data_IF_898641960456
#
_entry.id   IF_898641960456
#
_cell.length_a   1.000
_cell.length_b   1.000
_cell.length_c   1.000
_cell.angle_alpha   90.00
_cell.angle_beta   90.00
_cell.angle_gamma   90.00
#
_symmetry.space_group_name_H-M   'P 1'
#
loop_
_entity.id
_entity.type
_entity.pdbx_description
1 polymer ?
#
# COMPACT_ATOMS: atom_id res chain seq x y z
N UNK A 1 -14.83 -14.99 -11.43
CA UNK A 1 -14.07 -14.21 -11.04
C UNK A 1 -12.99 -14.78 -11.06
N UNK A 2 -12.01 -14.75 -11.64
CA UNK A 2 -10.78 -15.11 -11.39
C UNK A 2 -9.58 -13.99 -10.13
N UNK A 3 -10.03 -14.89 -9.40
CA UNK A 3 -8.94 -14.35 -8.09
C UNK A 3 -7.35 -14.35 -8.49
N UNK A 4 -6.68 -12.82 -8.56
CA UNK A 4 -5.28 -13.15 -8.78
C UNK A 4 -4.48 -13.14 -7.59
N UNK A 5 -4.04 -13.86 -6.83
CA UNK A 5 -2.86 -13.75 -5.76
C UNK A 5 -1.40 -12.76 -6.14
N UNK A 6 -1.09 -11.73 -5.61
CA UNK A 6 0.43 -11.07 -6.61
C UNK A 6 0.73 -10.67 -4.84
N UNK A 7 1.96 -10.57 -5.33
CA UNK A 7 2.79 -9.73 -4.09
C UNK A 7 3.32 -7.98 -4.12
N UNK A 8 2.30 -7.67 -3.07
CA UNK A 8 1.70 -5.98 -2.88
C UNK A 8 2.37 -5.41 -2.16
N UNK A 9 2.64 -3.94 -1.97
CA UNK A 9 2.42 -2.90 -0.48
C UNK A 9 1.10 -2.71 -0.10
N UNK A 10 0.52 -2.92 0.77
CA UNK A 10 -0.66 -2.21 1.16
C UNK A 10 -0.75 -2.24 2.95
N UNK A 11 -1.54 -1.22 2.99
CA UNK A 11 -1.95 -0.51 4.57
C UNK A 11 -3.01 -1.25 5.31
N UNK A 12 -2.70 -1.57 6.34
CA UNK A 12 -3.98 -2.32 7.31
C UNK A 12 -4.37 -1.21 8.33
N UNK A 13 -5.66 -0.41 8.49
CA UNK A 13 -5.67 0.55 9.63
C UNK A 13 -6.68 -0.35 10.29
N UNK A 14 -6.72 -0.27 11.63
CA UNK A 14 -7.78 -0.95 12.71
C UNK A 14 -9.04 -0.50 11.99
N UNK A 15 -9.58 0.71 11.73
CA UNK A 15 -10.87 0.92 11.98
C UNK A 15 -11.05 1.09 10.21
N UNK A 16 -10.31 1.15 9.15
CA UNK A 16 -10.99 1.32 7.65
C UNK A 16 -10.86 0.26 6.99
N UNK A 17 -10.27 -0.62 7.19
CA UNK A 17 -9.69 -1.86 6.50
C UNK A 17 -8.20 -2.03 5.85
N UNK A 18 -8.67 -2.87 4.46
CA UNK A 18 -6.86 -2.67 3.91
C UNK A 18 -6.78 -2.05 3.10
N UNK A 19 -6.15 -1.34 2.54
CA UNK A 19 -5.49 -0.74 1.19
C UNK A 19 -4.38 -0.79 0.56
N UNK A 20 -4.59 -1.70 -0.69
CA UNK A 20 -3.71 -2.01 -1.55
C UNK A 20 -3.09 -0.92 -2.36
N UNK A 21 -1.52 -0.75 -2.40
CA UNK A 21 -0.86 0.23 -2.56
C UNK A 21 0.04 0.65 -4.08
N UNK A 22 -0.35 -0.78 -4.47
CA UNK A 22 0.63 -1.21 -5.53
C UNK A 22 0.07 -2.82 -6.39
N UNK A 23 -0.01 -2.16 -7.90
CA UNK A 23 -0.46 -3.05 -8.68
C UNK A 23 0.30 -4.59 -8.54
N UNK A 24 -0.64 -5.51 -9.51
CA UNK A 24 0.49 -6.75 -9.83
C UNK A 24 1.36 -6.32 -11.00
N UNK A 25 1.78 -5.45 -11.64
CA UNK A 25 2.40 -4.80 -12.13
C UNK A 25 4.18 -4.29 -11.20
N UNK A 26 4.33 -4.42 -10.05
CA UNK A 26 5.11 -4.57 -9.46
C UNK A 26 5.92 -5.36 -8.39
N UNK A 27 4.50 -6.95 -8.74
CA UNK A 27 5.02 -8.16 -7.86
C UNK A 27 6.11 -8.85 -7.53
N UNK A 28 7.03 -8.34 -8.76
CA UNK A 28 8.75 -8.88 -8.87
C UNK A 28 9.62 -7.45 -8.21
N UNK A 29 9.19 -6.71 -7.75
CA UNK A 29 10.34 -5.64 -7.06
C UNK A 29 10.16 -6.00 -6.19
N UNK A 30 11.98 -5.64 -5.57
CA UNK A 30 12.77 -5.73 -4.39
C UNK A 30 11.64 -5.04 -2.61
N UNK A 31 12.03 -5.30 -2.00
CA UNK A 31 11.26 -4.94 -0.86
C UNK A 31 10.98 -3.07 -1.39
N UNK A 32 12.38 -2.85 -0.86
CA UNK A 32 13.00 -1.46 -1.18
C UNK A 32 11.91 -0.13 -2.20
N UNK A 33 12.09 -1.15 -3.07
CA UNK A 33 11.41 -0.75 -4.11
C UNK A 33 9.20 -0.47 -4.17
N UNK A 34 8.98 -1.79 -3.48
CA UNK A 34 7.48 -1.59 -3.56
C UNK A 34 7.44 -0.40 -2.65
N UNK A 35 8.38 -0.39 -1.21
CA UNK A 35 8.22 0.49 -0.07
C UNK A 35 8.19 1.88 -1.07
N UNK A 36 8.82 2.39 -2.13
CA UNK A 36 9.05 3.41 -2.79
C UNK A 36 7.63 3.68 -3.30
N UNK A 37 7.03 2.64 -4.09
CA UNK A 37 6.38 2.84 -5.03
C UNK A 37 4.69 3.51 -4.22
N UNK A 38 5.02 2.13 -3.13
CA UNK A 38 3.52 2.74 -2.48
C UNK A 38 3.94 3.89 -1.67
N UNK A 39 4.65 4.37 -1.45
CA UNK A 39 5.09 6.16 -1.17
C UNK A 39 4.53 7.04 -1.93
N UNK A 40 4.83 6.82 -3.33
CA UNK A 40 4.72 7.45 -4.02
C UNK A 40 2.95 7.74 -4.40
N UNK A 41 2.55 6.22 -4.60
CA UNK A 41 0.90 6.12 -4.74
C UNK A 41 0.43 7.15 -3.51
N UNK A 42 0.80 7.02 -2.40
CA UNK A 42 0.16 7.36 -0.90
C UNK A 42 0.22 8.89 -1.61
N UNK A 43 1.21 9.80 -1.96
CA UNK A 43 1.53 11.18 -2.31
C UNK A 43 -0.15 11.48 -3.41
N UNK A 44 0.09 10.18 -4.20
CA UNK A 44 -0.54 10.65 -5.81
C UNK A 44 -1.96 10.48 -4.82
N UNK A 45 -2.42 9.76 -3.85
CA UNK A 45 -3.65 10.07 -3.30
C UNK A 45 -3.62 10.74 -2.56
N UNK A 46 -2.63 11.22 -1.63
CA UNK A 46 -3.31 12.94 -0.40
C UNK A 46 -3.25 12.05 0.53
N UNK A 47 -2.44 11.00 0.75
CA UNK A 47 -2.84 10.37 1.80
C UNK A 47 -1.61 10.93 3.23
N UNK A 48 -0.51 11.58 2.94
CA UNK A 48 0.40 11.73 3.45
C UNK A 48 0.46 13.34 3.62
N UNK A 49 0.33 14.01 5.22
CA UNK A 49 0.25 15.16 5.08
C UNK A 49 -0.39 15.39 6.88
N UNK A 50 0.52 16.73 7.69
CA UNK A 50 0.50 17.31 8.86
C UNK A 50 -0.71 17.31 9.40
N UNK A 51 -2.10 17.53 8.77
CA UNK A 51 -3.24 17.67 9.08
C UNK A 51 -4.43 16.27 8.83
N UNK A 52 -4.96 15.52 9.52
CA UNK A 52 -6.12 14.34 9.37
C UNK A 52 -7.05 14.83 8.17
N UNK A 53 -7.12 13.87 7.88
CA UNK A 53 -7.03 12.67 7.55
C UNK A 53 -5.74 11.86 7.06
N UNK A 54 -4.86 12.86 6.93
CA UNK A 54 -3.19 12.38 6.37
C UNK A 54 -2.73 11.64 7.48
N UNK A 55 -1.88 10.83 7.00
CA UNK A 55 -0.56 10.03 7.97
C UNK A 55 0.73 11.08 8.01
N UNK A 56 1.38 10.82 8.33
CA UNK A 56 2.82 11.14 8.66
C UNK A 56 3.86 9.98 7.90
N UNK A 57 4.46 10.26 7.22
CA UNK A 57 5.74 9.34 6.90
C UNK A 57 5.94 8.15 7.05
N UNK A 58 6.41 8.45 8.72
CA UNK A 58 6.72 7.28 9.79
C UNK A 58 5.70 6.30 10.17
N UNK A 59 4.58 7.08 10.20
CA UNK A 59 3.16 6.43 10.34
C UNK A 59 2.88 5.26 9.26
N UNK A 60 2.73 5.95 8.40
CA UNK A 60 2.70 5.41 7.10
C UNK A 60 3.57 3.78 6.95
N UNK A 61 5.01 4.29 7.06
CA UNK A 61 6.01 3.05 7.20
C UNK A 61 5.80 2.30 7.94
N UNK A 62 4.93 2.64 9.47
CA UNK A 62 4.68 1.65 10.43
C UNK A 62 4.02 0.56 10.24
N UNK A 63 2.59 1.20 9.05
CA UNK A 63 1.57 0.15 8.92
C UNK A 63 1.82 -0.35 7.39
N UNK A 64 2.52 0.04 6.74
CA UNK A 64 3.38 -0.65 5.59
C UNK A 64 3.72 -1.98 5.78
N UNK A 65 2.44 -3.06 5.36
CA UNK A 65 3.11 -4.05 5.20
C UNK A 65 3.21 -4.65 3.05
N UNK A 66 3.89 -5.53 3.64
CA UNK A 66 4.21 -5.94 2.03
C UNK A 66 4.01 -7.93 2.14
N UNK A 67 2.79 -8.55 1.58
CA UNK A 67 2.61 -9.27 1.44
C UNK A 67 1.62 -10.01 0.64
N UNK A 68 1.07 -11.30 0.63
CA UNK A 68 0.39 -11.59 -0.70
C UNK A 68 -1.34 -10.80 -0.24
N UNK A 69 -1.41 -10.16 -1.74
CA UNK A 69 -2.60 -9.78 -1.72
C UNK A 69 -3.70 -10.31 -2.64
N UNK A 70 -5.11 -10.51 -2.29
CA UNK A 70 -6.19 -11.36 -3.16
C UNK A 70 -7.00 -10.21 -3.72
N UNK A 71 -6.79 -9.76 -5.47
CA UNK A 71 -7.23 -8.92 -6.19
C UNK A 71 -8.60 -9.65 -6.71
N UNK A 72 -10.03 -9.18 -6.16
CA UNK A 72 -11.04 -10.26 -7.35
C UNK A 72 -11.59 -8.82 -7.97
N UNK A 73 -11.37 -9.00 -9.60
CA UNK A 73 -11.80 -8.32 -10.22
C UNK A 73 -13.16 -9.26 -10.84
#
# INVERSE_FOLDING_TARGET
>A
MTSRIYRAAYLVYPDSGEMVLTGPEHADYPDAALRAEALAEAYRADLIGPEWPRVSVEDFHRYLTIGAWYASY
#
